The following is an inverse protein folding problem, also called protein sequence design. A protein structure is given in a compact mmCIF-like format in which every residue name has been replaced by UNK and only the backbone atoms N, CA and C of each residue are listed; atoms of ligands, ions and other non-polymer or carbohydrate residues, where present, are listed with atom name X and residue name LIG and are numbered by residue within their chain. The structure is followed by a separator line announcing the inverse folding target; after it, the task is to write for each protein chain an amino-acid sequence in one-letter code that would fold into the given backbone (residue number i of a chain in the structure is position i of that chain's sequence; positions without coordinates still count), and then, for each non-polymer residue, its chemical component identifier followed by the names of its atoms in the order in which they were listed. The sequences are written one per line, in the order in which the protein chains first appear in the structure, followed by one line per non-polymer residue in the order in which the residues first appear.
data_IF_282314834860
#
_entry.id   IF_282314834860
#
_cell.length_a   1.000
_cell.length_b   1.000
_cell.length_c   1.000
_cell.angle_alpha   90.00
_cell.angle_beta   90.00
_cell.angle_gamma   90.00
#
_symmetry.space_group_name_H-M   'P 1'
#
loop_
_entity.id
_entity.type
_entity.pdbx_description
1 polymer ?
#
# COMPACT_ATOMS: atom_id res chain seq x y z
N UNK A 1 5.82 45.80 -16.67
CA UNK A 1 5.90 45.02 -18.09
C UNK A 1 7.75 44.90 -17.84
N UNK A 2 7.09 43.38 -18.19
CA UNK A 2 8.67 42.25 -18.73
C UNK A 2 8.20 41.23 -17.02
N UNK A 3 7.40 40.57 -17.28
CA UNK A 3 7.20 39.37 -17.66
C UNK A 3 8.06 38.09 -16.99
N UNK A 4 7.38 37.51 -16.11
CA UNK A 4 6.88 36.26 -17.03
C UNK A 4 7.92 35.18 -17.00
N UNK A 5 7.83 34.26 -16.42
CA UNK A 5 8.77 32.54 -16.70
C UNK A 5 9.17 32.16 -15.36
N UNK A 6 7.97 31.27 -14.80
CA UNK A 6 8.10 30.26 -14.41
C UNK A 6 7.64 29.29 -13.30
N UNK A 7 6.56 29.40 -14.16
CA UNK A 7 5.16 28.11 -13.66
C UNK A 7 6.48 26.81 -14.26
N UNK A 8 7.29 26.58 -13.02
CA UNK A 8 7.77 25.17 -13.09
C UNK A 8 6.27 24.10 -13.10
N UNK A 9 6.18 23.05 -14.39
CA UNK A 9 5.51 21.94 -14.02
C UNK A 9 6.24 20.88 -13.28
N UNK A 10 5.84 21.55 -11.92
CA UNK A 10 6.91 20.27 -11.02
C UNK A 10 5.38 18.94 -11.16
N UNK A 11 5.49 18.15 -11.60
CA UNK A 11 4.66 17.01 -11.37
C UNK A 11 4.63 16.62 -9.95
N UNK A 12 3.54 16.52 -9.03
CA UNK A 12 4.04 16.36 -7.65
C UNK A 12 4.70 15.07 -7.58
N UNK A 13 5.43 14.48 -6.54
CA UNK A 13 5.86 13.47 -6.19
C UNK A 13 5.36 12.64 -5.37
N UNK A 14 4.29 11.50 -5.97
CA UNK A 14 3.79 10.93 -4.83
C UNK A 14 4.67 9.99 -3.91
N UNK A 15 5.87 9.72 -4.42
CA UNK A 15 6.83 8.59 -3.67
C UNK A 15 7.29 9.50 -2.68
N UNK A 16 7.58 10.70 -2.84
CA UNK A 16 7.82 11.74 -1.51
C UNK A 16 6.91 11.55 -0.26
N UNK A 17 5.74 11.55 -0.80
CA UNK A 17 4.26 11.52 0.03
C UNK A 17 4.40 10.05 0.95
N UNK A 18 4.26 8.60 0.03
CA UNK A 18 4.70 7.66 0.27
C UNK A 18 6.16 7.15 1.36
N UNK A 19 7.22 7.70 1.05
CA UNK A 19 8.18 7.64 2.00
C UNK A 19 7.99 8.82 3.63
N UNK A 20 7.06 9.75 2.79
CA UNK A 20 7.04 10.64 4.53
C UNK A 20 6.10 9.47 5.47
N UNK A 21 5.00 8.55 5.12
CA UNK A 21 4.38 8.17 5.29
C UNK A 21 5.27 7.01 6.07
N UNK A 22 6.13 6.26 5.41
CA UNK A 22 6.75 5.33 5.70
C UNK A 22 7.29 5.90 7.40
N UNK A 23 8.26 6.94 6.67
CA UNK A 23 9.15 7.52 7.72
C UNK A 23 7.98 8.16 9.41
N UNK A 24 7.14 8.14 9.02
CA UNK A 24 6.11 8.33 9.92
C UNK A 24 6.04 7.20 11.17
N UNK A 25 5.84 6.22 10.00
CA UNK A 25 5.58 4.93 10.92
C UNK A 25 6.68 4.42 11.09
N UNK A 26 7.93 4.60 11.00
CA UNK A 26 8.95 4.16 11.65
C UNK A 26 9.43 5.04 13.13
N UNK A 27 9.15 6.25 12.89
CA UNK A 27 9.68 7.15 13.74
C UNK A 27 8.62 8.20 14.17
N UNK A 28 7.57 8.15 15.03
CA UNK A 28 6.24 8.92 15.19
C UNK A 28 7.11 10.46 16.00
N UNK A 29 7.99 10.57 15.81
CA UNK A 29 8.61 11.85 15.95
C UNK A 29 9.23 12.74 14.69
N UNK A 30 8.65 12.29 14.16
CA UNK A 30 9.42 12.77 11.95
C UNK A 30 7.90 14.38 12.56
N UNK A 31 9.32 15.39 11.69
CA UNK A 31 8.86 16.58 12.01
C UNK A 31 7.66 16.59 10.81
N UNK A 32 6.78 17.22 10.84
CA UNK A 32 5.37 17.89 9.59
C UNK A 32 6.48 18.16 8.75
N UNK A 33 6.05 17.77 7.44
CA UNK A 33 6.25 17.93 6.43
C UNK A 33 5.40 18.31 5.37
N UNK A 34 5.42 19.20 4.61
CA UNK A 34 4.51 19.88 3.10
C UNK A 34 5.19 19.77 2.20
N UNK A 35 4.37 19.54 1.06
CA UNK A 35 4.44 18.44 -0.12
C UNK A 35 3.50 19.42 -1.41
N UNK A 36 4.49 20.38 -2.06
CA UNK A 36 4.33 21.44 -3.26
C UNK A 36 2.74 21.14 -2.84
N UNK A 37 2.43 22.23 -1.72
CA UNK A 37 0.77 22.98 -1.21
C UNK A 37 -0.08 21.96 -1.12
N UNK A 38 0.47 20.44 -0.50
CA UNK A 38 0.03 19.58 0.20
C UNK A 38 0.69 19.36 1.64
N UNK A 39 -0.24 19.24 2.89
CA UNK A 39 -0.16 19.35 4.19
C UNK A 39 -0.77 18.25 4.71
N UNK A 40 -0.44 17.89 5.85
CA UNK A 40 -1.21 17.13 6.89
C UNK A 40 -2.17 18.15 7.80
N UNK A 41 -3.61 17.44 8.06
CA UNK A 41 -4.03 18.07 9.52
C UNK A 41 -4.50 16.79 10.04
N UNK A 42 -4.97 16.92 10.98
CA UNK A 42 -5.62 16.34 12.16
C UNK A 42 -6.55 16.29 12.35
N UNK A 43 -7.35 15.18 11.93
CA UNK A 43 -8.88 14.93 11.76
C UNK A 43 -9.20 14.64 12.69
N UNK A 44 -8.91 13.92 14.04
CA UNK A 44 -8.57 13.34 14.67
C UNK A 44 -7.73 13.87 16.18
N UNK A 45 -7.76 13.43 17.63
CA UNK A 45 -6.16 13.46 17.78
C UNK A 45 -5.52 12.50 17.40
N UNK A 46 -3.90 12.59 16.95
CA UNK A 46 -3.53 11.69 16.24
C UNK A 46 -3.43 10.95 15.13
N UNK A 47 -4.72 11.39 14.49
CA UNK A 47 -4.88 10.85 13.19
C UNK A 47 -5.02 12.11 12.31
N UNK A 48 -3.88 11.91 11.03
CA UNK A 48 -3.58 12.84 10.22
C UNK A 48 -3.84 12.36 8.65
N UNK A 49 -4.55 13.07 7.87
CA UNK A 49 -5.15 13.28 6.42
C UNK A 49 -4.22 14.31 5.94
N UNK A 50 -4.09 13.64 4.34
CA UNK A 50 -3.87 14.59 3.75
C UNK A 50 -4.79 15.75 3.29
N UNK A 51 -3.97 17.10 3.19
CA UNK A 51 -5.32 18.54 2.69
C UNK A 51 -4.53 19.25 1.90
N UNK A 52 -5.08 20.18 1.25
CA UNK A 52 -4.77 21.33 0.76
C UNK A 52 -5.49 22.69 1.14
N UNK A 53 -5.12 23.95 0.94
CA UNK A 53 -5.79 25.05 1.26
C UNK A 53 -6.77 25.43 0.11
N UNK A 54 -8.06 25.98 -0.01
CA UNK A 54 -9.46 26.48 -0.71
C UNK A 54 -8.11 27.82 -0.74
N UNK A 55 -9.50 28.53 -1.80
CA UNK A 55 -9.13 29.68 -1.93
C UNK A 55 -9.47 30.58 -0.75
N UNK A 56 -10.40 30.51 0.05
CA UNK A 56 -10.53 31.05 1.26
C UNK A 56 -9.36 30.76 2.69
N UNK A 57 -8.43 30.15 2.30
CA UNK A 57 -7.27 29.67 3.11
C UNK A 57 -7.91 28.70 3.79
N UNK A 58 -9.09 28.35 3.85
CA UNK A 58 -9.17 26.90 4.82
C UNK A 58 -8.92 25.42 4.01
N UNK A 59 -8.62 24.29 4.98
CA UNK A 59 -8.36 23.82 4.43
C UNK A 59 -9.55 22.22 3.92
N UNK A 60 -8.99 21.29 2.83
CA UNK A 60 -9.88 20.47 2.33
C UNK A 60 -8.98 19.30 2.35
N UNK A 61 -9.44 17.93 3.04
CA UNK A 61 -9.54 16.46 3.07
C UNK A 61 -9.19 16.22 1.72
N UNK A 62 -8.04 15.33 1.10
CA UNK A 62 -8.43 14.52 -0.21
C UNK A 62 -9.46 13.65 -0.15
N UNK A 63 -9.95 13.09 0.73
CA UNK A 63 -11.34 11.84 1.32
C UNK A 63 -12.57 12.56 0.92
N UNK A 64 -12.31 13.79 1.02
CA UNK A 64 -13.51 15.11 0.49
C UNK A 64 -13.36 15.75 -0.44
N UNK A 65 -12.26 14.95 -1.60
CA UNK A 65 -12.40 15.80 -2.56
C UNK A 65 -13.80 16.45 -3.31
N UNK A 66 -14.36 15.80 -3.06
CA UNK A 66 -15.72 15.58 -4.21
C UNK A 66 -16.62 16.66 -3.44
N UNK A 67 -16.42 17.42 -2.34
CA UNK A 67 -17.17 18.42 -1.61
C UNK A 67 -16.72 19.74 -2.29
N UNK A 68 -15.54 19.64 -3.24
CA UNK A 68 -15.51 20.78 -3.81
C UNK A 68 -15.80 20.97 -5.56
N UNK A 69 -16.97 20.05 -6.02
CA UNK A 69 -17.51 19.97 -6.98
C UNK A 69 -19.09 19.46 -6.52
N UNK A 70 -19.95 19.75 -7.59
CA UNK A 70 -21.66 19.46 -7.66
C UNK A 70 -21.42 17.90 -7.74
N UNK A 71 -21.44 16.89 -7.01
CA UNK A 71 -22.03 15.87 -6.77
C UNK A 71 -23.17 15.45 -7.81
N UNK A 72 -24.16 16.20 -7.81
CA UNK A 72 -25.18 15.78 -8.98
C UNK A 72 -25.16 16.01 -10.37
N UNK A 73 -24.12 17.26 -10.54
CA UNK A 73 -23.39 17.44 -11.63
C UNK A 73 -22.47 16.78 -12.28
N UNK A 74 -21.43 16.28 -11.38
CA UNK A 74 -20.86 15.39 -11.75
C UNK A 74 -21.36 13.61 -11.89
N UNK A 75 -22.09 13.30 -11.03
CA UNK A 75 -23.34 11.92 -11.88
C UNK A 75 -23.87 11.89 -13.29
N UNK A 76 -24.51 13.84 -13.04
CA UNK A 76 -25.07 13.63 -14.24
C UNK A 76 -24.08 13.73 -15.25
N UNK A 77 -23.11 14.11 -15.32
CA UNK A 77 -21.99 14.08 -16.97
C UNK A 77 -21.52 12.83 -16.73
N UNK A 78 -21.10 11.71 -15.70
CA UNK A 78 -20.97 10.25 -15.43
C UNK A 78 -22.07 9.69 -16.30
N UNK A 79 -23.23 9.45 -16.16
CA UNK A 79 -24.42 9.13 -16.54
C UNK A 79 -24.51 9.33 -17.99
N UNK A 80 -24.44 10.95 -18.56
CA UNK A 80 -23.97 11.17 -20.29
C UNK A 80 -23.08 10.07 -20.63
N UNK A 81 -22.10 9.92 -20.32
CA UNK A 81 -20.50 8.98 -20.55
C UNK A 81 -21.24 7.65 -20.17
N UNK A 82 -22.36 6.82 -20.19
CA UNK A 82 -22.74 5.28 -20.24
C UNK A 82 -22.45 4.92 -18.86
N UNK A 83 -22.15 5.42 -17.89
CA UNK A 83 -22.36 5.29 -16.37
C UNK A 83 -23.54 4.91 -15.84
N UNK A 84 -23.85 3.94 -14.38
CA UNK A 84 -24.75 4.21 -14.16
C UNK A 84 -24.42 4.97 -12.25
N UNK A 85 -25.73 5.01 -11.70
CA UNK A 85 -25.54 5.60 -10.35
C UNK A 85 -24.52 4.72 -9.30
N UNK A 86 -24.52 3.12 -9.38
CA UNK A 86 -23.31 1.86 -8.74
C UNK A 86 -22.35 2.43 -9.59
N UNK A 87 -21.79 2.82 -10.41
CA UNK A 87 -20.39 3.23 -11.03
C UNK A 87 -20.35 4.27 -11.02
N UNK A 88 -20.94 5.58 -10.17
CA UNK A 88 -20.34 6.63 -9.96
C UNK A 88 -20.31 6.22 -8.93
N UNK A 89 -20.87 6.13 -7.60
CA UNK A 89 -20.62 5.63 -6.09
C UNK A 89 -18.88 4.87 -6.16
N UNK A 90 -19.33 3.40 -6.63
CA UNK A 90 -17.41 3.20 -6.96
C UNK A 90 -16.32 4.01 -7.58
N UNK A 91 -16.85 4.66 -8.42
CA UNK A 91 -15.34 5.90 -8.80
C UNK A 91 -15.17 6.98 -7.75
N UNK A 92 -16.13 7.42 -6.79
CA UNK A 92 -16.06 8.68 -6.04
C UNK A 92 -15.09 7.31 -4.84
N UNK A 93 -16.05 6.75 -4.43
CA UNK A 93 -15.24 5.89 -3.47
C UNK A 93 -13.70 5.63 -3.61
N UNK A 94 -13.55 4.51 -4.60
CA UNK A 94 -11.92 4.89 -4.60
C UNK A 94 -11.14 5.80 -4.78
N UNK A 95 -11.32 7.04 -5.61
CA UNK A 95 -10.43 8.34 -5.74
C UNK A 95 -10.65 9.02 -4.41
N UNK A 96 -11.99 8.76 -3.49
CA UNK A 96 -11.60 8.71 -1.95
C UNK A 96 -10.85 8.27 -1.10
N UNK A 97 -10.22 6.61 -1.18
CA UNK A 97 -9.83 5.74 -0.54
C UNK A 97 -7.77 5.69 -1.30
N UNK A 98 -7.51 7.04 -2.53
CA UNK A 98 -6.44 6.97 -2.43
C UNK A 98 -5.80 8.20 -1.87
N UNK A 99 -6.09 8.77 -1.22
CA UNK A 99 -5.87 9.88 0.30
C UNK A 99 -5.82 8.28 1.29
N UNK A 100 -6.34 7.65 1.30
CA UNK A 100 -6.03 6.63 2.90
C UNK A 100 -5.10 5.80 2.77
N UNK A 101 -4.50 5.56 1.48
CA UNK A 101 -2.69 4.97 1.61
C UNK A 101 -1.97 6.05 2.11
N UNK A 102 -2.21 7.19 2.27
CA UNK A 102 -1.40 8.28 3.14
C UNK A 102 -1.63 8.84 4.26
N UNK A 103 -3.05 8.54 4.80
CA UNK A 103 -3.26 8.66 6.03
C UNK A 103 -2.01 8.40 7.17
N UNK A 104 -1.88 8.91 8.45
CA UNK A 104 -1.22 8.53 8.72
C UNK A 104 -1.61 8.50 10.49
N UNK A 105 -1.85 7.00 11.21
CA UNK A 105 -2.89 7.22 12.22
C UNK A 105 -1.94 6.71 13.60
N UNK A 106 -1.42 7.18 14.40
CA UNK A 106 -0.51 7.37 15.10
C UNK A 106 -1.44 6.56 16.41
N UNK A 107 -2.70 6.72 16.47
CA UNK A 107 -3.73 6.30 18.03
C UNK A 107 -3.38 4.26 17.75
N UNK A 108 -3.56 3.76 16.98
CA UNK A 108 -3.14 2.42 16.66
C UNK A 108 -2.40 2.50 15.71
N UNK A 109 -1.14 1.95 16.34
CA UNK A 109 -0.47 1.70 15.16
C UNK A 109 -0.51 -0.12 14.69
N UNK A 110 -1.43 0.09 13.93
CA UNK A 110 -2.51 -1.30 13.33
C UNK A 110 -1.91 -1.73 12.48
N UNK A 111 -1.99 -3.63 12.58
CA UNK A 111 -1.29 -4.19 11.54
C UNK A 111 -1.48 -3.39 9.96
N UNK A 112 -2.76 -3.15 10.10
CA UNK A 112 -3.31 -2.74 8.91
C UNK A 112 -2.06 -1.70 8.16
N UNK A 113 -1.60 -0.52 8.49
CA UNK A 113 -0.42 -0.05 7.77
C UNK A 113 0.47 -0.58 7.40
N UNK A 114 1.12 -1.53 8.11
CA UNK A 114 1.99 -3.15 7.62
C UNK A 114 1.08 -3.71 6.54
N UNK A 115 0.74 -3.74 6.20
CA UNK A 115 -0.08 -4.85 4.76
C UNK A 115 -0.58 -3.45 4.41
N UNK A 116 -0.99 -2.57 4.40
CA UNK A 116 -0.62 -1.34 3.40
C UNK A 116 0.40 -1.12 2.47
N UNK A 117 2.02 -0.83 3.45
CA UNK A 117 2.80 -1.03 2.83
C UNK A 117 3.45 -2.05 2.11
N UNK A 118 3.35 -3.20 2.33
CA UNK A 118 3.26 -4.57 1.50
C UNK A 118 2.81 -4.49 0.29
N UNK A 119 1.76 -4.33 0.27
CA UNK A 119 1.28 -4.31 -0.87
C UNK A 119 1.00 -3.42 -2.05
N UNK A 120 0.75 -2.01 -1.37
CA UNK A 120 2.17 -0.76 -2.16
C UNK A 120 3.70 -1.26 -2.65
N UNK A 121 4.55 -1.91 -1.96
CA UNK A 121 5.85 -2.35 -2.20
C UNK A 121 6.41 -3.39 -3.02
N UNK A 122 4.59 -4.26 -2.88
CA UNK A 122 4.50 -5.52 -3.91
C UNK A 122 3.97 -4.87 -5.05
N UNK A 123 3.24 -3.97 -5.04
CA UNK A 123 2.93 -3.59 -6.74
C UNK A 123 3.78 -2.38 -7.48
N UNK A 124 4.08 -1.45 -6.67
CA UNK A 124 5.44 -0.72 -6.84
C UNK A 124 6.90 -0.97 -7.72
N UNK A 125 6.93 -2.30 -6.98
CA UNK A 125 8.35 -2.80 -7.17
C UNK A 125 8.05 -3.83 -7.76
N UNK A 126 7.11 -4.57 -8.35
CA UNK A 126 6.75 -5.55 -8.97
C UNK A 126 7.82 -5.40 -10.91
N UNK A 127 9.20 -5.42 -10.34
CA UNK A 127 9.72 -5.04 -11.78
C UNK A 127 9.25 -5.46 -13.09
N UNK A 128 8.52 -4.63 -13.65
CA UNK A 128 8.36 -4.84 -15.13
C UNK A 128 9.22 -5.14 -16.33
N UNK A 129 8.95 -6.13 -17.38
CA UNK A 129 9.73 -6.39 -18.07
C UNK A 129 11.08 -6.92 -18.41
N UNK A 130 11.15 -8.01 -17.51
CA UNK A 130 12.19 -8.79 -17.59
C UNK A 130 12.67 -9.99 -16.67
N UNK A 131 11.38 -10.41 -16.06
CA UNK A 131 11.43 -11.76 -15.04
C UNK A 131 9.66 -11.88 -14.97
N UNK A 132 9.50 -13.08 -15.78
CA UNK A 132 8.26 -13.97 -15.77
C UNK A 132 7.62 -14.24 -14.41
N UNK A 133 7.80 -13.77 -13.12
CA UNK A 133 7.85 -14.73 -11.92
C UNK A 133 6.93 -13.58 -11.17
N UNK A 134 5.66 -12.64 -11.46
CA UNK A 134 4.94 -12.43 -11.20
C UNK A 134 3.68 -11.88 -12.28
N UNK A 135 2.88 -12.96 -11.99
CA UNK A 135 1.48 -12.58 -12.97
C UNK A 135 0.49 -11.44 -12.56
N UNK A 136 -0.20 -11.13 -13.91
CA UNK A 136 -1.39 -10.19 -13.42
C UNK A 136 -2.22 -10.46 -12.49
N UNK A 137 -2.50 -12.13 -12.18
CA UNK A 137 -2.92 -12.68 -11.06
C UNK A 137 -2.66 -12.07 -9.71
N UNK A 138 -1.60 -12.16 -9.83
CA UNK A 138 -0.63 -12.04 -8.35
C UNK A 138 -0.71 -10.41 -8.05
N UNK A 139 -0.59 -9.41 -9.13
CA UNK A 139 -0.95 -7.95 -8.93
C UNK A 139 -2.47 -7.65 -8.51
N UNK A 140 -3.34 -8.30 -9.00
CA UNK A 140 -4.54 -7.89 -8.83
C UNK A 140 -4.95 -8.63 -7.57
N UNK A 141 -4.42 -9.86 -6.91
CA UNK A 141 -4.43 -10.28 -6.06
C UNK A 141 -3.99 -8.83 -4.51
N UNK A 142 -3.16 -8.73 -4.87
CA UNK A 142 -2.26 -7.50 -3.82
C UNK A 142 -3.07 -6.07 -4.12
N UNK A 143 -3.55 -5.91 -5.33
CA UNK A 143 -4.43 -4.94 -5.06
C UNK A 143 -5.63 -5.37 -4.63
N UNK A 144 -6.74 -5.83 -4.97
CA UNK A 144 -7.58 -6.38 -4.43
C UNK A 144 -7.58 -6.15 -2.92
N UNK A 145 -6.50 -6.84 -2.17
CA UNK A 145 -6.01 -6.72 -0.93
C UNK A 145 -5.87 -5.25 -0.56
N UNK A 146 -4.92 -5.05 -0.82
CA UNK A 146 -4.70 -3.26 -0.82
C UNK A 146 -6.05 -2.34 -0.72
N UNK A 147 -7.42 -2.47 -1.52
CA UNK A 147 -8.53 -1.91 -1.35
C UNK A 147 -9.37 -2.16 -0.39
N UNK A 148 -9.39 -3.88 -0.33
CA UNK A 148 -10.04 -3.91 1.03
C UNK A 148 -9.34 -3.34 2.49
N UNK A 149 -8.01 -3.12 2.82
CA UNK A 149 -7.24 -2.22 3.60
C UNK A 149 -7.64 -0.85 3.71
N UNK A 150 -7.94 0.01 2.80
CA UNK A 150 -8.87 0.96 2.54
C UNK A 150 -9.56 1.30 2.63
N UNK A 151 -10.75 0.27 3.22
CA UNK A 151 -11.76 -0.47 3.42
C UNK A 151 -13.02 0.38 2.58
N UNK A 152 -12.57 -0.54 1.35
CA UNK A 152 -13.83 -0.68 0.37
C UNK A 152 -14.51 -2.11 0.50
N UNK A 153 -15.49 -1.87 -0.04
CA UNK A 153 -16.56 -3.73 0.05
C UNK A 153 -16.34 -3.90 -0.80
N UNK A 154 -16.46 -5.41 -1.05
CA UNK A 154 -16.32 -6.40 -1.83
C UNK A 154 -16.38 -5.75 -3.46
N UNK A 155 -17.90 -5.52 -3.01
CA UNK A 155 -18.90 -5.14 -4.01
C UNK A 155 -17.76 -3.83 -5.24
N UNK A 156 -17.42 -2.73 -4.54
CA UNK A 156 -17.04 -2.08 -5.18
C UNK A 156 -15.29 -2.14 -5.51
N UNK A 157 -14.73 -2.88 -4.59
CA UNK A 157 -13.63 -3.20 -5.29
C UNK A 157 -12.97 -4.20 -6.14
N UNK A 158 -13.70 -5.38 -6.51
CA UNK A 158 -13.83 -6.43 -7.28
C UNK A 158 -13.71 -6.01 -8.76
N UNK A 159 -14.55 -4.23 -9.04
CA UNK A 159 -14.47 -3.73 -10.17
C UNK A 159 -13.12 -2.93 -10.33
N UNK A 160 -12.13 -3.11 -9.96
CA UNK A 160 -10.89 -2.41 -10.33
C UNK A 160 -10.37 -3.22 -10.42
N UNK A 161 -9.10 -3.33 -11.48
CA UNK A 161 -8.36 -4.13 -12.01
C UNK A 161 -6.82 -3.52 -12.49
N UNK A 162 -5.88 -3.86 -12.14
CA UNK A 162 -4.69 -3.43 -12.68
C UNK A 162 -4.30 -4.75 -13.92
N UNK A 163 -4.02 -3.93 -14.98
CA UNK A 163 -3.98 -4.08 -16.15
C UNK A 163 -3.15 -3.08 -17.54
N UNK A 164 -2.51 -3.35 -18.05
CA UNK A 164 -1.44 -2.78 -19.13
C UNK A 164 -1.10 -1.34 -18.73
N UNK A 165 -0.44 -1.85 -17.12
CA UNK A 165 0.15 -0.49 -16.64
C UNK A 165 -0.50 0.79 -15.84
N UNK A 166 -1.98 0.36 -15.70
CA UNK A 166 -3.43 1.34 -15.75
C UNK A 166 -4.25 0.78 -14.15
N UNK A 167 -5.12 1.29 -14.04
CA UNK A 167 -6.16 0.63 -13.07
C UNK A 167 -7.71 0.75 -13.83
N UNK A 168 -8.06 -0.28 -13.98
CA UNK A 168 -9.13 -0.90 -15.11
C UNK A 168 -10.24 -0.28 -14.22
N UNK A 169 -10.98 0.10 -15.02
CA UNK A 169 -12.65 0.16 -13.89
C UNK A 169 -13.69 -0.40 -15.14
N UNK A 170 -14.32 -1.99 -14.39
CA UNK A 170 -15.01 -2.71 -15.04
C UNK A 170 -16.95 -2.00 -14.64
N UNK A 171 -17.35 -1.21 -15.41
CA UNK A 171 -19.01 -0.49 -15.65
C UNK A 171 -20.06 -1.97 -15.40
N UNK A 172 -21.14 -1.56 -14.11
CA UNK A 172 -22.41 -2.54 -14.19
C UNK A 172 -22.65 -2.87 -15.62
N UNK A 173 -22.81 -2.22 -16.61
CA UNK A 173 -22.87 -2.51 -18.36
C UNK A 173 -21.16 -3.56 -18.86
N UNK A 174 -20.55 -4.25 -17.88
CA UNK A 174 -19.66 -5.22 -18.55
C UNK A 174 -18.80 -4.24 -19.26
N UNK A 175 -18.92 -2.58 -19.79
CA UNK A 175 -17.81 -1.73 -20.25
C UNK A 175 -16.29 -1.72 -19.71
N UNK A 176 -15.42 -1.43 -20.02
CA UNK A 176 -13.86 -1.39 -19.11
C UNK A 176 -13.25 -0.03 -19.66
N UNK A 177 -12.91 0.50 -18.61
CA UNK A 177 -12.48 2.16 -18.67
C UNK A 177 -11.17 2.52 -17.84
N UNK A 178 -10.43 2.77 -18.24
CA UNK A 178 -9.13 3.71 -17.56
C UNK A 178 -9.43 4.65 -16.76
N UNK A 179 -8.72 4.29 -15.75
CA UNK A 179 -9.56 5.14 -14.68
C UNK A 179 -8.50 6.22 -14.64
N UNK A 180 -7.34 6.25 -15.14
CA UNK A 180 -6.22 8.03 -15.46
C UNK A 180 -7.74 8.52 -16.39
N UNK A 181 -8.02 7.72 -17.79
CA UNK A 181 -9.23 8.67 -18.57
C UNK A 181 -10.36 8.90 -17.75
N UNK A 182 -10.97 8.40 -16.74
CA UNK A 182 -12.05 8.91 -15.96
C UNK A 182 -11.64 10.14 -15.08
N UNK A 183 -10.50 9.81 -14.66
CA UNK A 183 -10.19 10.89 -13.55
C UNK A 183 -10.09 12.06 -14.39
N UNK A 184 -9.32 12.05 -15.69
CA UNK A 184 -9.13 12.99 -16.58
C UNK A 184 -10.68 13.66 -17.24
N UNK A 185 -11.47 12.78 -17.50
CA UNK A 185 -12.70 13.71 -17.70
C UNK A 185 -13.54 14.36 -16.52
N UNK A 186 -13.50 13.54 -15.49
CA UNK A 186 -13.81 14.28 -14.27
C UNK A 186 -13.30 15.65 -14.28
N UNK A 187 -12.15 15.50 -13.85
CA UNK A 187 -11.42 17.30 -13.93
C UNK A 187 -12.09 18.18 -14.94
N UNK A 188 -11.71 17.79 -15.88
CA UNK A 188 -11.99 18.32 -17.36
C UNK A 188 -13.34 18.97 -17.33
N UNK A 189 -14.08 18.10 -17.18
CA UNK A 189 -15.77 19.14 -17.02
C UNK A 189 -15.61 19.68 -15.99
N UNK A 190 -15.13 20.16 -15.10
CA UNK A 190 -15.07 21.17 -13.99
C UNK A 190 -13.90 22.41 -14.47
N UNK A 191 -13.29 22.35 -15.19
CA UNK A 191 -12.26 23.42 -15.97
C UNK A 191 -12.82 24.37 -17.03
N UNK A 192 -13.58 24.13 -17.93
CA UNK A 192 -14.46 24.64 -18.60
C UNK A 192 -15.67 25.56 -17.88
N UNK A 193 -15.34 25.10 -16.89
CA UNK A 193 -16.10 25.83 -15.65
C UNK A 193 -14.91 26.82 -14.91
N UNK A 194 -15.49 28.45 -15.07
CA UNK A 194 -14.76 29.40 -14.26
C UNK A 194 -15.13 28.80 -12.61
N UNK A 195 -14.09 27.76 -12.44
CA UNK A 195 -14.25 27.00 -10.83
C UNK A 195 -13.46 27.96 -10.18
N UNK A 196 -13.57 28.61 -8.71
CA UNK A 196 -12.92 29.31 -7.72
C UNK A 196 -11.92 28.33 -7.55
N UNK A 197 -11.98 27.15 -7.68
CA UNK A 197 -10.98 25.96 -6.74
C UNK A 197 -10.33 25.37 -7.86
N UNK A 198 -10.60 25.89 -9.11
CA UNK A 198 -9.88 25.59 -10.63
C UNK A 198 -8.39 24.83 -9.72
N UNK A 199 -7.93 25.71 -9.39
CA UNK A 199 -6.25 24.86 -8.93
C UNK A 199 -6.24 24.14 -7.80
N UNK A 200 -6.79 24.18 -7.10
CA UNK A 200 -6.54 23.08 -5.90
C UNK A 200 -7.19 21.58 -6.48
N UNK A 201 -8.60 21.62 -7.52
CA UNK A 201 -9.09 20.67 -8.45
C UNK A 201 -7.88 19.92 -9.17
N UNK A 202 -7.02 20.87 -9.68
CA UNK A 202 -5.66 20.19 -10.74
C UNK A 202 -4.49 19.98 -9.91
N UNK A 203 -4.46 20.52 -8.66
CA UNK A 203 -3.66 19.40 -7.46
C UNK A 203 -3.98 17.89 -7.05
N UNK A 204 -5.43 18.14 -6.73
CA UNK A 204 -6.26 16.74 -6.69
C UNK A 204 -6.13 15.82 -7.46
N UNK A 205 -6.64 16.46 -8.16
CA UNK A 205 -6.02 15.24 -9.97
C UNK A 205 -4.75 14.79 -10.72
N UNK A 206 -3.88 15.57 -10.08
CA UNK A 206 -1.98 15.24 -10.11
C UNK A 206 -2.01 14.17 -9.33
N UNK A 207 -2.55 14.50 -7.75
CA UNK A 207 -2.10 13.40 -6.68
C UNK A 207 -3.57 11.96 -6.82
N UNK A 208 -4.29 12.21 -7.68
CA UNK A 208 -4.60 10.71 -8.03
C UNK A 208 -4.15 10.19 -9.01
N UNK A 209 -3.98 10.80 -10.02
CA UNK A 209 -2.87 10.23 -11.07
C UNK A 209 -1.56 9.40 -10.50
N UNK A 210 -1.16 10.36 -9.79
CA UNK A 210 0.19 10.29 -8.99
C UNK A 210 0.24 8.45 -8.40
N UNK A 211 -1.28 8.56 -7.58
CA UNK A 211 -1.46 7.05 -7.29
C UNK A 211 -1.49 6.03 -7.95
N UNK A 212 -2.22 6.56 -9.25
CA UNK A 212 -1.78 5.56 -10.05
C UNK A 212 -0.70 4.86 -10.65
N UNK A 213 0.31 6.09 -11.33
CA UNK A 213 1.17 5.74 -11.67
C UNK A 213 2.48 5.21 -10.07
N UNK A 214 1.79 5.24 -9.11
CA UNK A 214 2.89 4.67 -8.00
C UNK A 214 1.76 2.92 -7.68
N UNK A 215 0.94 2.79 -8.13
CA UNK A 215 0.58 1.22 -7.80
C UNK A 215 0.43 0.64 -9.17
N UNK A 216 1.02 1.19 -10.49
CA UNK A 216 0.78 0.20 -11.72
C UNK A 216 2.22 0.89 -12.59
N UNK A 217 3.40 1.55 -11.96
CA UNK A 217 4.22 1.57 -13.21
C UNK A 217 5.75 1.28 -11.89
N UNK A 218 5.97 0.26 -12.73
CA UNK A 218 7.14 -1.03 -11.86
C UNK A 218 8.15 0.47 -11.56
N UNK A 219 9.08 0.29 -10.48
CA UNK A 219 10.28 0.69 -9.87
C UNK A 219 11.16 0.16 -9.04
N UNK A 220 12.35 -0.03 -9.07
CA UNK A 220 13.43 -0.26 -8.21
C UNK A 220 13.15 0.18 -7.27
N UNK A 221 13.15 -0.78 -5.84
CA UNK A 221 12.80 -0.43 -4.57
C UNK A 221 13.58 0.41 -3.51
N UNK A 222 14.86 0.53 -3.96
CA UNK A 222 15.67 1.85 -3.61
C UNK A 222 15.26 3.45 -4.18
N UNK A 223 14.48 3.49 -5.50
CA UNK A 223 13.89 4.59 -5.44
C UNK A 223 12.41 4.65 -4.60
N UNK A 224 11.76 3.41 -4.17
CA UNK A 224 10.62 3.53 -3.34
C UNK A 224 11.13 3.85 -1.55
N UNK A 225 11.70 2.98 -1.19
CA UNK A 225 11.74 2.97 0.22
C UNK A 225 13.98 3.25 0.41
N UNK A 226 14.08 4.33 1.13
CA UNK A 226 15.46 4.73 1.50
C UNK A 226 15.42 4.33 2.65
N UNK A 227 16.07 3.24 3.01
CA UNK A 227 16.41 2.35 4.42
C UNK A 227 17.62 1.86 3.70
N UNK A 228 18.71 1.97 4.91
CA UNK A 228 19.90 1.72 5.05
C UNK A 228 19.98 0.25 5.34
N UNK A 229 19.99 -0.73 4.80
CA UNK A 229 19.68 -2.32 4.97
C UNK A 229 20.09 -2.96 4.17
N UNK A 230 21.20 -4.55 4.23
CA UNK A 230 21.48 -5.12 3.54
C UNK A 230 20.37 -6.02 2.41
N UNK A 231 19.28 -6.15 3.33
CA UNK A 231 18.37 -7.31 2.87
C UNK A 231 17.17 -6.45 1.85
N UNK A 232 17.67 -4.68 2.18
CA UNK A 232 16.28 -4.06 1.65
C UNK A 232 15.85 -4.49 0.01
N UNK A 233 16.53 -5.29 -0.90
CA UNK A 233 16.46 -5.70 -2.21
C UNK A 233 15.30 -6.75 -2.04
N UNK A 234 15.41 -8.03 -0.91
CA UNK A 234 14.69 -8.92 -0.75
C UNK A 234 12.87 -8.68 -0.64
N UNK A 235 12.41 -7.05 -0.47
CA UNK A 235 11.29 -6.87 -0.39
C UNK A 235 10.85 -6.56 -1.69
N UNK A 236 11.61 -6.36 -2.68
CA UNK A 236 11.14 -6.88 -4.43
C UNK A 236 10.77 -7.73 -4.50
N UNK A 237 9.74 -8.85 -4.91
CA UNK A 237 9.25 -10.06 -4.99
C UNK A 237 10.03 -11.10 -5.85
N UNK A 238 10.13 -10.54 -7.20
CA UNK A 238 10.67 -10.78 -8.09
C UNK A 238 12.12 -10.95 -7.64
N UNK A 239 12.90 -10.10 -7.25
CA UNK A 239 14.38 -10.29 -6.46
C UNK A 239 14.04 -11.22 -5.53
N UNK A 240 13.17 -11.61 -4.58
CA UNK A 240 13.02 -12.53 -3.63
C UNK A 240 12.73 -14.05 -4.04
N UNK A 241 11.80 -14.19 -4.97
CA UNK A 241 11.67 -15.20 -5.78
C UNK A 241 12.44 -15.99 -6.05
N UNK A 242 13.19 -15.46 -7.19
CA UNK A 242 14.58 -15.81 -7.36
C UNK A 242 15.46 -16.08 -6.88
N UNK A 243 15.71 -15.26 -5.56
CA UNK A 243 16.95 -15.61 -4.93
C UNK A 243 16.30 -16.63 -3.61
N UNK A 244 15.39 -17.34 -3.58
CA UNK A 244 14.99 -18.33 -2.89
C UNK A 244 15.01 -19.63 -4.00
N UNK A 245 14.67 -19.79 -5.45
CA UNK A 245 14.79 -20.54 -6.40
C UNK A 245 16.38 -20.82 -6.39
N UNK A 246 17.46 -20.01 -6.35
CA UNK A 246 18.71 -19.94 -6.72
C UNK A 246 19.75 -20.47 -5.05
N UNK A 247 19.38 -19.43 -4.29
CA UNK A 247 20.07 -19.81 -2.79
C UNK A 247 19.06 -19.43 -1.54
N UNK A 248 17.43 -20.41 -2.09
CA UNK A 248 17.18 -20.29 -0.46
C UNK A 248 17.91 -20.15 1.13
N UNK A 249 19.31 -20.53 1.04
CA UNK A 249 20.12 -20.14 2.29
C UNK A 249 19.77 -18.88 2.61
N UNK A 250 19.86 -17.91 2.33
CA UNK A 250 20.26 -16.21 1.84
C UNK A 250 19.04 -16.31 2.57
N UNK A 251 17.82 -16.27 1.71
CA UNK A 251 16.50 -15.89 2.98
C UNK A 251 16.06 -16.34 3.84
N UNK A 252 16.36 -17.89 4.32
CA UNK A 252 16.27 -18.10 5.68
C UNK A 252 17.29 -17.69 6.49
N UNK A 253 18.62 -17.13 5.76
CA UNK A 253 19.66 -16.43 6.95
C UNK A 253 18.39 -15.05 7.30
N UNK A 254 18.08 -14.64 5.94
CA UNK A 254 17.21 -13.14 6.11
C UNK A 254 15.83 -13.22 7.25
N UNK A 255 15.59 -14.61 7.21
CA UNK A 255 14.23 -15.00 8.48
C UNK A 255 14.66 -14.68 9.69
N UNK A 256 16.15 -15.20 9.88
CA UNK A 256 16.62 -15.43 11.29
C UNK A 256 16.46 -14.40 11.91
N UNK A 257 16.73 -12.72 11.08
CA UNK A 257 16.82 -11.56 11.66
C UNK A 257 15.52 -11.01 12.26
N UNK A 258 14.31 -11.91 11.66
CA UNK A 258 13.04 -11.55 12.12
C UNK A 258 13.17 -11.77 14.10
N UNK A 259 13.79 -12.77 14.33
CA UNK A 259 13.81 -13.03 15.71
C UNK A 259 14.71 -12.21 16.66
N UNK A 260 15.97 -11.33 15.52
CA UNK A 260 16.47 -10.67 16.84
C UNK A 260 15.93 -9.32 16.98
N UNK A 261 15.81 -9.63 18.34
CA UNK A 261 15.13 -8.30 19.69
C UNK A 261 16.06 -6.83 19.64
N UNK A 262 17.63 -6.74 18.94
CA UNK A 262 17.85 -5.59 19.06
C UNK A 262 17.69 -4.93 17.50
N UNK A 263 17.09 -5.02 16.98
CA UNK A 263 16.81 -4.69 15.17
C UNK A 263 16.56 -2.94 15.42
N UNK A 264 17.14 -2.03 14.79
CA UNK A 264 16.31 -0.95 14.74
C UNK A 264 14.74 -1.26 13.89
N UNK A 265 13.85 0.04 14.58
CA UNK A 265 12.69 -0.11 13.78
C UNK A 265 12.31 -0.64 12.28
N UNK A 266 13.90 0.61 11.72
CA UNK A 266 13.83 0.08 9.86
C UNK A 266 14.29 -0.90 9.27
N UNK A 267 15.18 -1.61 10.57
CA UNK A 267 15.58 -2.92 9.85
C UNK A 267 14.09 -3.94 10.41
N UNK A 268 13.24 -4.11 11.13
CA UNK A 268 12.45 -4.83 11.61
C UNK A 268 11.28 -4.99 10.66
N UNK A 269 11.17 -3.65 9.87
CA UNK A 269 10.33 -3.44 9.11
C UNK A 269 10.82 -4.02 7.69
N UNK A 270 12.07 -4.60 7.47
CA UNK A 270 12.21 -4.97 6.06
C UNK A 270 12.00 -6.46 6.52
N UNK A 271 12.51 -7.05 7.98
CA UNK A 271 12.45 -8.65 8.22
C UNK A 271 11.04 -8.80 8.19
N UNK A 272 10.01 -7.57 8.20
CA UNK A 272 8.63 -8.33 8.34
C UNK A 272 8.27 -8.43 6.91
N UNK A 273 8.58 -7.23 5.69
CA UNK A 273 8.38 -7.56 4.31
C UNK A 273 8.88 -8.85 3.94
N UNK A 274 10.01 -8.91 4.45
CA UNK A 274 10.87 -10.37 3.92
C UNK A 274 10.09 -11.65 4.66
N UNK A 275 9.35 -11.36 5.77
CA UNK A 275 8.12 -12.75 6.49
C UNK A 275 6.99 -12.49 5.34
N UNK A 276 6.56 -11.80 5.16
CA UNK A 276 5.55 -11.76 4.50
C UNK A 276 5.73 -12.22 3.09
N UNK A 277 6.59 -11.89 2.09
CA UNK A 277 7.20 -12.31 1.04
C UNK A 277 7.21 -13.93 1.36
N UNK A 278 7.83 -14.68 1.93
CA UNK A 278 8.12 -15.77 2.63
C UNK A 278 6.73 -16.65 2.77
N UNK A 279 5.79 -16.03 3.26
CA UNK A 279 4.44 -16.45 3.64
C UNK A 279 3.25 -16.44 2.78
N UNK A 280 3.77 -15.54 1.90
CA UNK A 280 2.74 -15.36 0.56
C UNK A 280 3.70 -16.54 -0.90
N UNK A 281 4.74 -15.86 -0.89
CA UNK A 281 4.95 -16.51 -2.45
C UNK A 281 5.81 -18.11 -1.99
N UNK A 282 6.41 -18.73 -0.88
CA UNK A 282 6.44 -19.91 -0.53
C UNK A 282 5.32 -20.92 0.24
N UNK A 283 4.69 -20.20 1.41
CA UNK A 283 4.26 -21.05 2.32
C UNK A 283 2.18 -21.04 2.03
N UNK A 284 1.99 -20.42 1.33
CA UNK A 284 0.40 -19.94 0.53
C UNK A 284 -0.09 -21.12 0.45
N UNK A 285 0.41 -21.63 -0.37
CA UNK A 285 -0.17 -22.73 -1.14
C UNK A 285 0.65 -24.59 -1.42
N UNK A 286 1.96 -24.09 0.00
CA UNK A 286 3.00 -25.38 0.62
C UNK A 286 3.04 -25.80 1.81
N UNK A 287 2.34 -26.65 2.60
CA UNK A 287 3.05 -26.83 3.80
C UNK A 287 3.92 -27.49 3.89
N UNK A 288 4.23 -27.99 2.88
CA UNK A 288 6.03 -28.68 3.00
C UNK A 288 6.99 -28.02 3.06
N UNK A 289 7.15 -26.65 2.69
CA UNK A 289 8.02 -25.39 2.72
C UNK A 289 8.18 -25.44 4.44
N UNK A 290 7.23 -25.33 5.41
CA UNK A 290 7.27 -24.98 6.73
C UNK A 290 8.31 -25.98 7.56
N UNK A 291 8.15 -27.21 6.88
CA UNK A 291 9.17 -28.31 7.36
C UNK A 291 10.46 -28.91 6.54
N UNK A 292 10.57 -28.27 5.91
CA UNK A 292 11.83 -27.39 5.16
C UNK A 292 12.92 -26.28 5.71
N UNK A 293 12.05 -25.38 6.06
CA UNK A 293 12.56 -24.23 7.07
C UNK A 293 13.12 -24.79 8.80
N UNK A 294 12.54 -25.62 8.44
CA UNK A 294 13.11 -26.59 10.08
C UNK A 294 14.18 -27.20 9.73
N UNK A 295 14.17 -27.90 8.83
CA UNK A 295 15.48 -29.01 8.51
C UNK A 295 16.30 -27.92 8.27
N UNK A 296 16.28 -26.79 7.61
CA UNK A 296 17.08 -25.94 7.30
C UNK A 296 17.97 -24.72 8.63
N UNK A 297 16.74 -24.38 9.24
CA UNK A 297 17.52 -23.88 10.80
C UNK A 297 18.22 -24.51 11.85
N UNK A 298 17.80 -25.93 11.82
CA UNK A 298 18.33 -26.88 13.18
C UNK A 298 18.14 -26.40 14.48
N UNK A 299 18.16 -25.27 14.86
CA UNK A 299 17.77 -24.51 15.91
C UNK A 299 16.32 -24.68 16.14
N UNK A 300 15.81 -25.18 17.32
CA UNK A 300 14.57 -25.25 17.63
C UNK A 300 13.74 -24.34 17.73
N UNK A 301 14.62 -23.19 18.53
CA UNK A 301 14.17 -21.83 19.31
C UNK A 301 14.04 -21.01 18.41
N UNK A 302 15.18 -20.83 17.12
CA UNK A 302 14.85 -19.93 16.28
C UNK A 302 14.24 -20.07 15.11
N UNK A 303 13.18 -21.51 15.00
CA UNK A 303 12.52 -22.05 14.12
C UNK A 303 11.32 -21.57 15.12
N UNK A 304 11.15 -22.20 16.16
CA UNK A 304 9.79 -21.56 17.15
C UNK A 304 9.45 -20.14 16.95
N UNK A 305 10.39 -19.05 16.91
CA UNK A 305 10.65 -17.89 16.98
C UNK A 305 9.87 -17.15 15.56
N UNK A 306 10.61 -17.88 14.50
CA UNK A 306 10.09 -17.63 12.78
C UNK A 306 8.74 -18.21 12.41
N UNK A 307 7.94 -19.89 13.27
CA UNK A 307 7.27 -19.87 12.66
C UNK A 307 5.87 -18.97 13.69
N UNK A 308 6.26 -18.60 15.18
CA UNK A 308 5.45 -17.69 16.06
C UNK A 308 5.13 -16.71 15.53
N UNK A 309 6.26 -16.23 14.57
CA UNK A 309 6.23 -14.59 13.69
C UNK A 309 5.05 -14.56 12.78
N UNK A 310 5.40 -16.13 12.13
CA UNK A 310 4.30 -16.07 10.72
C UNK A 310 2.72 -16.38 11.22
N UNK A 311 2.63 -16.76 12.39
CA UNK A 311 1.29 -17.30 12.75
C UNK A 311 0.83 -16.18 13.05
N UNK A 312 1.63 -15.17 13.85
CA UNK A 312 0.88 -14.11 14.56
C UNK A 312 0.58 -12.81 13.37
N UNK A 313 1.56 -13.15 12.44
CA UNK A 313 1.27 -12.09 11.07
C UNK A 313 -0.04 -12.37 10.50
N UNK A 314 -0.67 -14.01 10.51
CA UNK A 314 -1.22 -14.40 9.56
C UNK A 314 -1.62 -14.25 8.27
N UNK A 315 -0.57 -14.09 7.45
CA UNK A 315 -0.37 -13.61 6.22
C UNK A 315 -0.64 -14.33 5.53
N UNK A 316 -2.02 -14.66 4.60
CA UNK A 316 -2.23 -15.33 3.34
C UNK A 316 -1.59 -16.95 3.72
N UNK A 317 -1.29 -17.52 4.94
CA UNK A 317 -1.43 -18.85 4.52
C UNK A 317 -2.10 -19.28 5.45
N UNK A 318 -3.11 -20.50 5.45
CA UNK A 318 -4.10 -21.47 5.67
C UNK A 318 -3.56 -22.05 7.16
N UNK A 319 -4.60 -21.56 8.00
CA UNK A 319 -4.69 -21.84 9.35
C UNK A 319 -3.86 -23.66 9.58
N UNK A 320 -4.53 -24.23 8.71
CA UNK A 320 -4.55 -25.74 8.73
C UNK A 320 -3.14 -26.32 8.55
N UNK A 321 -2.10 -25.55 7.76
CA UNK A 321 -0.96 -25.76 7.60
C UNK A 321 0.25 -25.45 8.73
N UNK A 322 -0.42 -24.13 9.64
CA UNK A 322 0.71 -23.91 10.38
C UNK A 322 0.17 -24.78 12.01
N UNK A 323 -1.38 -25.25 12.23
CA UNK A 323 -1.65 -25.72 13.23
C UNK A 323 -1.56 -27.28 13.27
N UNK A 324 -1.13 -27.82 12.07
CA UNK A 324 -0.44 -29.47 12.37
C UNK A 324 0.15 -30.26 13.85
N UNK A 325 -0.35 -31.55 14.35
CA UNK A 325 0.00 -31.52 15.64
C UNK A 325 1.69 -31.44 15.84
N UNK A 326 2.63 -32.05 14.66
CA UNK A 326 4.08 -31.76 14.82
C UNK A 326 4.65 -30.36 14.62
N UNK A 327 3.63 -29.40 14.21
CA UNK A 327 4.21 -27.76 14.53
C UNK A 327 3.73 -27.39 15.84
N UNK A 328 2.48 -27.76 16.72
CA UNK A 328 2.25 -27.16 17.73
C UNK A 328 3.57 -27.20 18.89
N UNK A 329 4.02 -27.69 18.97
CA UNK A 329 5.16 -27.46 20.15
C UNK A 329 5.84 -26.51 19.60
N UNK A 330 6.15 -25.74 18.19
CA UNK A 330 6.83 -24.85 18.35
C UNK A 330 6.26 -23.75 18.03
N UNK A 331 5.26 -23.90 18.71
CA UNK A 331 3.93 -22.50 18.59
C UNK A 331 3.98 -21.56 19.91
N UNK A 332 4.31 -21.04 20.22
CA UNK A 332 4.73 -20.36 21.46
C UNK A 332 3.19 -20.14 22.46
N UNK A 333 2.42 -20.72 23.12
CA UNK A 333 1.24 -20.49 23.94
C UNK A 333 0.65 -19.22 24.21
N UNK A 334 1.30 -18.09 24.29
CA UNK A 334 0.58 -16.81 24.63
C UNK A 334 0.30 -16.05 22.61
N UNK A 335 0.88 -17.24 21.68
CA UNK A 335 -0.19 -16.68 20.02
C UNK A 335 -1.98 -16.88 20.16
N UNK A 336 -2.27 -17.63 21.36
CA UNK A 336 -3.74 -18.05 20.93
C UNK A 336 -4.91 -17.13 21.72
N UNK A 337 -4.29 -16.01 22.54
CA UNK A 337 -5.66 -15.04 23.58
C UNK A 337 -5.18 -13.72 23.47
N UNK A 338 -3.53 -13.06 22.91
CA UNK A 338 -3.58 -11.89 22.93
C UNK A 338 -2.93 -11.13 21.72
N UNK A 339 -4.18 -10.77 21.13
CA UNK A 339 -3.71 -9.48 19.82
C UNK A 339 -2.42 -8.65 19.99
N UNK A 340 -1.16 -9.41 20.85
CA UNK A 340 0.56 -8.79 20.67
C UNK A 340 0.78 -8.26 19.34
N UNK A 341 0.19 -8.03 18.58
CA UNK A 341 0.04 -7.35 16.92
C UNK A 341 0.90 -5.93 17.03
N UNK A 342 1.24 -5.35 18.51
CA UNK A 342 1.88 -4.47 18.39
C UNK A 342 3.58 -4.82 18.74
N UNK A 343 3.92 -6.24 19.15
CA UNK A 343 5.45 -6.34 19.69
C UNK A 343 6.25 -6.67 19.49
N UNK A 344 6.62 -7.01 17.50
CA UNK A 344 7.35 -7.16 16.99
C UNK A 344 8.65 -5.91 16.98
N UNK A 345 7.57 -5.04 16.54
CA UNK A 345 8.74 -3.45 16.66
C UNK A 345 9.08 -2.51 17.72
N UNK A 346 8.18 -2.88 18.83
CA UNK A 346 8.51 -1.88 20.18
C UNK A 346 8.19 -2.91 21.37
N UNK A 347 8.43 -4.23 21.57
CA UNK A 347 8.54 -4.87 22.94
C UNK A 347 9.56 -5.05 23.54
N UNK A 348 11.17 -4.19 23.07
CA UNK A 348 11.60 -4.13 23.65
C UNK A 348 12.70 -2.94 23.99
N UNK A 349 11.50 -1.99 24.62
CA UNK A 349 11.98 -0.68 25.30
C UNK A 349 11.60 -1.01 27.23
#
# INVERSE_FOLDING_TARGET
MVSGKNARNHKMNIYNIFSYKLENFLNVRSCKKAFDGIFYIEDEKDLFLIAAKKSNGNAVTFTRWHDLISLKRLKKKLIEKGFNEGDCESIILILSRFSYLFQINNRERMNQDIFIFYYVLQLACCSGDHDHHIDDETKNFMFRFLLFELSMDYDSYTRFKIEEGDIFFYSHSGKKYKLSNVINFIYDTFQEEKNKELNLLLLIKEFQLGVIDLLTKPRDIEEVVKLNDYNLHLIDPSVFVKTYKVNYKKIVSSLVDVTNNWQSTSNLFISNMILMNYSYYILRDNSRNIMKLKRIIKDDKIFSDILTAIVKRKFHVKEEFLFKPELQKYIKKSTKNESFFYNIIYSQQ
#
